data_IF_181580120612
#
_entry.id   IF_181580120612
#
_cell.length_a   1.000
_cell.length_b   1.000
_cell.length_c   1.000
_cell.angle_alpha   90.00
_cell.angle_beta   90.00
_cell.angle_gamma   90.00
#
_symmetry.space_group_name_H-M   'P 1'
#
loop_
_entity.id
_entity.type
_entity.pdbx_description
1 polymer ?
#
# COMPACT_ATOMS: atom_id res chain seq x y z
N UNK A 1 -14.23 8.70 -24.42
CA UNK A 1 -13.39 8.58 -24.58
C UNK A 1 -12.00 8.43 -24.05
N UNK A 2 -11.70 8.71 -24.44
CA UNK A 2 -10.62 8.21 -24.88
C UNK A 2 -10.01 8.25 -25.30
N UNK A 3 -9.54 8.60 -25.11
CA UNK A 3 -8.69 8.85 -25.44
C UNK A 3 -7.67 8.09 -25.65
N UNK A 4 -7.92 8.13 -25.96
CA UNK A 4 -7.04 7.21 -26.66
C UNK A 4 -5.96 7.22 -26.72
N UNK A 5 -5.90 5.83 -26.95
CA UNK A 5 -4.28 5.91 -26.69
C UNK A 5 -3.68 5.20 -27.63
N UNK A 6 -2.71 6.18 -27.97
CA UNK A 6 -2.33 6.13 -29.39
C UNK A 6 -0.36 6.22 -29.07
N UNK A 7 -0.35 5.66 -27.83
CA UNK A 7 1.39 5.97 -27.83
C UNK A 7 1.21 5.20 -26.79
N UNK A 8 2.51 4.46 -26.98
CA UNK A 8 3.32 3.03 -25.55
C UNK A 8 2.75 3.88 -24.09
N UNK A 9 3.10 5.16 -23.81
CA UNK A 9 3.05 5.52 -22.46
C UNK A 9 1.39 6.35 -22.70
N UNK A 10 0.50 5.92 -23.38
CA UNK A 10 -0.52 6.16 -23.18
C UNK A 10 -1.76 4.86 -22.91
N UNK A 11 -1.07 3.72 -22.73
CA UNK A 11 -1.47 2.58 -22.34
C UNK A 11 -2.89 2.80 -21.44
N UNK A 12 -4.12 2.03 -21.70
CA UNK A 12 -5.13 2.34 -20.54
C UNK A 12 -4.49 1.71 -19.20
N UNK A 13 -5.29 2.57 -18.26
CA UNK A 13 -5.10 1.99 -16.91
C UNK A 13 -4.75 0.50 -16.39
N UNK A 14 -5.79 0.11 -16.79
CA UNK A 14 -6.34 -1.33 -16.61
C UNK A 14 -5.03 -2.00 -16.93
N UNK A 15 -4.82 -1.71 -18.62
CA UNK A 15 -3.82 -2.58 -19.21
C UNK A 15 -2.11 -2.22 -18.63
N UNK A 16 -1.96 -1.41 -17.52
CA UNK A 16 -1.04 -1.20 -17.00
C UNK A 16 -1.04 -1.77 -15.62
N UNK A 17 -1.82 -1.63 -15.21
CA UNK A 17 -2.16 -2.28 -13.79
C UNK A 17 -2.12 -3.76 -13.94
N UNK A 18 -2.49 -4.16 -15.06
CA UNK A 18 -2.54 -5.80 -15.13
C UNK A 18 -1.10 -6.40 -15.60
N UNK A 19 -0.48 -5.64 -16.05
CA UNK A 19 0.94 -5.44 -16.82
C UNK A 19 1.64 -5.53 -15.19
N UNK A 20 1.58 -4.39 -14.23
CA UNK A 20 2.53 -4.23 -13.07
C UNK A 20 2.14 -5.82 -12.04
N UNK A 21 0.53 -5.97 -12.18
CA UNK A 21 0.43 -7.05 -11.24
C UNK A 21 0.95 -8.66 -11.47
N UNK A 22 0.92 -8.29 -12.40
CA UNK A 22 1.96 -9.80 -13.22
C UNK A 22 2.77 -10.05 -13.47
N UNK A 23 3.82 -8.95 -12.88
CA UNK A 23 5.68 -8.94 -12.66
C UNK A 23 4.87 -8.84 -10.80
N UNK A 24 4.61 -8.36 -10.26
CA UNK A 24 4.13 -8.51 -8.78
C UNK A 24 4.07 -10.00 -8.15
N UNK A 25 3.18 -10.90 -9.05
CA UNK A 25 2.73 -12.03 -8.72
C UNK A 25 3.80 -12.73 -9.04
N UNK A 26 4.92 -12.65 -10.31
CA UNK A 26 5.77 -13.45 -10.39
C UNK A 26 6.76 -13.36 -9.31
N UNK A 27 6.56 -12.77 -8.51
CA UNK A 27 7.66 -12.05 -7.52
C UNK A 27 8.74 -11.33 -7.99
N UNK A 28 8.46 -10.46 -8.74
CA UNK A 28 9.84 -9.43 -8.89
C UNK A 28 9.05 -7.83 -8.64
N UNK A 29 10.02 -7.26 -8.52
CA UNK A 29 10.04 -5.68 -8.10
C UNK A 29 9.10 -5.49 -9.65
N UNK A 30 7.87 -4.99 -9.16
CA UNK A 30 6.93 -4.27 -10.90
C UNK A 30 7.50 -3.13 -11.09
N UNK A 31 8.12 -2.46 -10.50
CA UNK A 31 8.74 -0.91 -10.29
C UNK A 31 7.52 0.05 -10.22
N UNK A 32 7.66 1.33 -11.21
CA UNK A 32 6.52 2.19 -10.79
C UNK A 32 4.87 1.78 -10.42
N UNK A 33 4.23 2.54 -9.56
CA UNK A 33 3.00 2.33 -9.32
C UNK A 33 2.27 2.29 -10.93
N UNK A 34 0.95 1.85 -11.03
CA UNK A 34 0.17 2.53 -12.77
C UNK A 34 -0.53 3.71 -11.31
N UNK A 35 -0.72 4.46 -12.42
CA UNK A 35 -1.90 5.91 -11.56
C UNK A 35 -2.92 5.30 -11.12
N UNK A 36 -3.32 5.51 -9.72
CA UNK A 36 -3.77 5.11 -8.93
C UNK A 36 -5.22 6.54 -8.38
N UNK A 37 -6.32 6.33 -8.80
CA UNK A 37 -7.14 7.77 -8.28
C UNK A 37 -8.43 7.60 -7.10
N UNK A 38 -7.86 6.54 -6.13
CA UNK A 38 -9.36 6.40 -4.89
C UNK A 38 -9.88 7.39 -4.39
N UNK A 39 -11.00 7.44 -4.32
CA UNK A 39 -12.10 7.88 -3.58
C UNK A 39 -12.06 7.50 -2.12
N UNK A 40 -12.05 8.93 -1.23
CA UNK A 40 -12.32 8.59 0.29
C UNK A 40 -12.04 9.92 0.48
N UNK A 41 -12.41 10.02 2.37
CA UNK A 41 -12.03 11.66 3.28
C UNK A 41 -10.62 11.74 2.50
N UNK A 42 -10.79 13.53 2.77
CA UNK A 42 -9.47 13.52 2.82
C UNK A 42 -8.33 13.24 3.70
N UNK A 43 -8.91 12.54 4.81
CA UNK A 43 -7.67 11.78 5.54
C UNK A 43 -7.21 10.60 5.09
N UNK A 44 -8.68 10.19 4.26
CA UNK A 44 -7.61 8.87 4.04
C UNK A 44 -7.38 8.73 3.15
N UNK A 45 -6.95 9.70 2.29
CA UNK A 45 -6.27 9.69 0.53
C UNK A 45 -4.96 10.18 1.22
N UNK A 46 -4.76 10.73 2.53
CA UNK A 46 -3.75 11.44 3.23
C UNK A 46 -2.95 10.39 3.32
N UNK A 47 -3.45 9.49 4.40
CA UNK A 47 -2.95 7.96 4.49
C UNK A 47 -2.22 7.27 3.31
N UNK A 48 -3.09 7.25 2.78
CA UNK A 48 -2.74 6.87 1.26
C UNK A 48 -1.91 6.80 0.22
N UNK A 49 -1.76 8.48 0.34
CA UNK A 49 -0.57 9.08 -0.03
C UNK A 49 0.08 8.59 0.87
N UNK A 50 0.62 7.98 1.81
CA UNK A 50 2.05 7.56 2.57
C UNK A 50 2.24 6.46 2.37
N UNK A 51 1.37 5.55 1.69
CA UNK A 51 1.25 4.13 1.99
C UNK A 51 1.77 3.99 0.24
N UNK A 52 1.42 4.31 -0.69
CA UNK A 52 2.12 4.18 -2.10
C UNK A 52 3.41 4.78 -2.05
N UNK A 53 4.11 5.08 -1.20
CA UNK A 53 5.54 5.73 -0.99
C UNK A 53 6.47 4.55 -0.22
N UNK A 54 5.80 3.49 0.42
CA UNK A 54 6.23 2.69 0.59
C UNK A 54 7.08 1.87 0.07
N UNK A 55 8.18 1.64 0.11
CA UNK A 55 8.95 0.91 -1.16
C UNK A 55 8.92 -0.88 -1.34
N UNK A 56 8.52 -1.29 -2.14
CA UNK A 56 8.76 -2.63 -2.37
C UNK A 56 9.64 -3.36 -1.39
N UNK A 57 9.24 -4.63 -1.38
CA UNK A 57 10.18 -5.31 0.05
C UNK A 57 10.54 -4.49 1.56
N UNK A 58 9.77 -3.46 1.58
CA UNK A 58 9.75 -2.63 2.97
C UNK A 58 8.68 -2.45 3.98
N UNK A 59 8.74 -2.39 5.15
CA UNK A 59 7.77 -2.23 6.21
C UNK A 59 7.75 -1.24 6.90
N UNK A 60 6.57 -0.56 7.04
CA UNK A 60 6.44 0.53 8.10
C UNK A 60 5.41 0.31 9.06
N UNK A 61 5.47 0.52 10.51
CA UNK A 61 4.59 0.84 11.29
C UNK A 61 3.54 1.69 11.36
N UNK A 62 2.26 1.46 11.89
CA UNK A 62 1.10 2.27 11.89
C UNK A 62 1.75 3.69 12.74
N UNK A 63 2.49 3.61 13.29
CA UNK A 63 3.03 4.53 14.13
C UNK A 63 4.30 5.23 13.25
N UNK A 64 4.72 5.05 12.01
CA UNK A 64 5.34 5.75 11.29
C UNK A 64 4.34 5.95 10.62
N UNK A 65 3.74 5.74 9.96
CA UNK A 65 2.65 6.53 9.14
C UNK A 65 1.98 7.22 9.66
N UNK A 66 1.55 7.25 11.06
CA UNK A 66 1.19 8.16 11.51
C UNK A 66 1.61 9.55 11.23
N UNK A 67 3.14 9.60 11.89
CA UNK A 67 4.11 10.61 11.88
C UNK A 67 4.12 11.39 10.27
N UNK A 68 4.28 10.24 9.31
CA UNK A 68 4.50 10.92 8.41
C UNK A 68 2.85 11.69 7.65
N UNK A 69 1.97 11.33 7.68
CA UNK A 69 1.08 11.76 7.73
C UNK A 69 0.59 13.03 8.41
N UNK A 70 1.21 13.33 10.12
CA UNK A 70 0.77 13.97 10.93
C UNK A 70 2.35 15.48 10.13
N UNK A 71 3.38 15.09 9.91
CA UNK A 71 4.35 15.76 9.09
C UNK A 71 3.51 16.96 7.49
N UNK A 72 2.71 15.78 7.42
CA UNK A 72 2.58 16.46 5.83
C UNK A 72 0.67 17.63 6.24
N UNK A 73 0.82 17.18 7.01
CA UNK A 73 -0.71 17.90 8.27
C UNK A 73 -0.31 19.17 8.70
N UNK A 74 1.27 19.71 8.75
CA UNK A 74 1.31 20.78 9.47
C UNK A 74 1.57 20.48 11.08
N UNK A 75 1.94 19.29 11.65
CA UNK A 75 2.30 19.05 12.70
C UNK A 75 0.94 18.66 13.46
N UNK A 76 0.14 18.39 12.93
CA UNK A 76 -1.23 17.81 13.50
C UNK A 76 -1.14 16.49 13.88
N UNK A 77 -1.62 16.43 15.39
CA UNK A 77 -1.66 14.82 15.57
C UNK A 77 -2.51 14.09 14.76
N UNK A 78 -1.85 12.74 14.69
CA UNK A 78 -2.44 11.40 14.36
C UNK A 78 -2.40 10.34 14.90
N UNK A 79 -3.50 9.57 15.39
CA UNK A 79 -3.18 8.20 15.63
C UNK A 79 -2.85 7.15 15.26
N UNK A 80 -2.01 6.25 15.69
CA UNK A 80 -2.26 4.99 14.97
C UNK A 80 -3.12 4.28 14.47
N UNK A 81 -3.66 4.56 15.62
CA UNK A 81 -5.55 3.66 15.48
C UNK A 81 -6.27 4.55 14.30
N UNK A 82 -6.30 5.65 14.00
CA UNK A 82 -6.85 6.14 13.00
C UNK A 82 -6.20 6.14 11.53
N UNK A 83 -4.69 6.08 11.71
CA UNK A 83 -3.88 5.44 10.35
C UNK A 83 -4.73 3.51 10.51
N UNK A 84 -5.17 2.59 10.84
CA UNK A 84 -5.51 1.62 11.32
C UNK A 84 -7.05 1.40 10.74
N UNK A 85 -7.91 2.43 10.81
CA UNK A 85 -8.94 2.67 10.10
C UNK A 85 -9.08 2.76 8.47
N UNK A 86 -7.89 4.09 8.37
CA UNK A 86 -7.78 4.37 7.16
C UNK A 86 -7.12 3.27 5.90
N UNK A 87 -6.19 2.55 6.45
CA UNK A 87 -5.62 1.00 5.96
C UNK A 87 -6.77 0.59 5.70
N UNK A 88 -7.70 -0.21 7.07
CA UNK A 88 -8.32 -1.37 6.49
C UNK A 88 -9.70 -0.43 5.50
N UNK A 89 -9.82 0.57 5.21
CA UNK A 89 -11.11 1.36 4.12
C UNK A 89 -10.59 1.08 2.93
N UNK A 90 -8.66 0.57 3.01
CA UNK A 90 -8.13 0.82 1.27
C UNK A 90 -8.96 0.18 0.23
N UNK A 91 -8.91 0.86 -1.12
CA UNK A 91 -9.96 0.28 -1.88
C UNK A 91 -9.48 -0.37 -3.09
N UNK A 92 -7.86 -0.06 -2.88
CA UNK A 92 -7.03 -0.94 -4.40
C UNK A 92 -6.03 -1.62 -3.32
N UNK A 93 -6.44 -2.97 -2.74
CA UNK A 93 -5.36 -3.78 -2.57
C UNK A 93 -4.06 -3.98 -3.48
N UNK A 94 -3.22 -4.13 -2.68
CA UNK A 94 -1.78 -4.39 -3.63
C UNK A 94 -1.11 -3.02 -3.73
N UNK A 95 -1.83 -2.79 -4.71
CA UNK A 95 -1.18 -1.59 -5.34
C UNK A 95 -0.82 -0.30 -4.52
N UNK A 96 -1.77 -0.03 -3.56
CA UNK A 96 -1.56 0.70 -2.53
C UNK A 96 -1.80 -0.07 -1.28
N UNK A 97 -0.26 -0.11 -0.65
CA UNK A 97 0.13 -1.55 -0.03
C UNK A 97 0.35 -1.36 1.56
N UNK A 98 -1.47 -1.44 1.69
CA UNK A 98 -1.65 -1.78 2.75
C UNK A 98 -0.92 -2.78 3.46
N UNK A 99 -0.80 -3.76 3.09
CA UNK A 99 -0.07 -5.10 3.71
C UNK A 99 1.20 -4.77 4.01
N UNK A 100 2.12 -3.63 3.70
CA UNK A 100 3.40 -3.11 4.16
C UNK A 100 3.37 -2.65 5.22
N UNK A 101 1.94 -2.14 6.07
CA UNK A 101 2.08 -2.24 7.21
C UNK A 101 1.78 -2.62 8.32
N UNK A 102 2.21 -2.74 9.61
CA UNK A 102 2.36 -3.57 10.51
C UNK A 102 2.22 -2.97 11.54
N UNK A 103 2.05 -3.41 13.08
CA UNK A 103 1.40 -2.88 14.50
C UNK A 103 3.58 -3.23 14.91
N UNK A 104 3.43 -2.27 15.95
CA UNK A 104 4.38 -2.20 16.94
C UNK A 104 5.02 -3.42 17.48
N UNK A 105 6.33 -3.86 17.89
CA UNK A 105 6.68 -4.63 18.28
C UNK A 105 6.35 -5.83 17.67
N UNK A 106 6.93 -6.00 16.55
CA UNK A 106 7.45 -6.73 15.72
C UNK A 106 5.92 -7.54 14.99
N UNK A 107 4.30 -6.86 14.98
CA UNK A 107 3.12 -7.59 14.92
C UNK A 107 2.63 -7.34 13.83
N UNK A 108 2.83 -8.41 12.94
CA UNK A 108 1.57 -8.39 12.10
C UNK A 108 0.39 -7.73 11.79
N UNK A 109 0.00 -7.59 12.78
CA UNK A 109 -1.63 -7.59 13.08
C UNK A 109 -2.59 -8.33 12.03
N UNK A 110 -3.85 -7.21 11.51
CA UNK A 110 -4.68 -8.13 10.61
C UNK A 110 -4.56 -7.25 9.55
N UNK A 111 -5.01 -8.24 8.44
CA UNK A 111 -5.20 -7.09 7.16
C UNK A 111 -6.71 -7.65 6.41
N UNK A 112 -7.04 -7.05 5.64
CA UNK A 112 -8.88 -6.82 5.08
C UNK A 112 -8.80 -8.01 4.56
N UNK A 113 -7.88 -8.80 3.19
CA UNK A 113 -8.10 -10.17 3.61
C UNK A 113 -7.65 -11.52 3.67
N UNK A 114 -7.20 -10.81 4.82
CA UNK A 114 -6.91 -12.03 6.23
C UNK A 114 -5.52 -12.26 6.19
N UNK A 115 -4.78 -12.63 7.56
CA UNK A 115 -3.53 -12.70 7.78
C UNK A 115 -2.62 -13.54 7.06
N UNK A 116 -3.20 -14.27 6.69
CA UNK A 116 -2.47 -15.48 5.52
C UNK A 116 -2.50 -14.95 4.21
N UNK A 117 -3.29 -14.14 3.96
CA UNK A 117 -2.66 -13.41 2.80
C UNK A 117 -1.78 -12.38 2.44
N UNK A 118 -1.86 -11.53 3.59
CA UNK A 118 -0.46 -10.63 3.93
C UNK A 118 0.67 -11.31 3.94
N UNK A 119 0.66 -12.84 4.50
CA UNK A 119 1.95 -13.17 4.97
C UNK A 119 3.07 -13.42 3.63
N UNK A 120 1.53 -13.98 2.74
CA UNK A 120 1.97 -14.49 1.38
C UNK A 120 2.47 -13.29 0.41
N UNK A 121 2.04 -12.45 0.63
CA UNK A 121 2.40 -11.21 -0.12
C UNK A 121 3.78 -10.47 0.71
N UNK A 122 4.02 -10.72 1.48
CA UNK A 122 4.85 -10.00 2.15
C UNK A 122 6.37 -10.81 1.84
N UNK A 123 5.95 -12.31 1.80
CA UNK A 123 7.19 -13.26 1.24
C UNK A 123 7.32 -13.15 -0.41
N UNK A 124 6.32 -12.73 -0.79
CA UNK A 124 6.56 -12.74 -2.42
C UNK A 124 7.35 -11.56 -2.65
N UNK A 125 7.79 -10.71 -1.70
CA UNK A 125 8.30 -9.43 -1.56
C UNK A 125 9.82 -9.76 -1.19
N UNK A 126 10.14 -10.68 -0.65
CA UNK A 126 11.20 -11.18 0.01
C UNK A 126 11.65 -10.98 1.35
N UNK A 127 10.50 -10.48 1.77
CA UNK A 127 10.26 -10.32 3.36
C UNK A 127 10.32 -11.56 4.78
N UNK A 128 11.53 -11.87 5.15
CA UNK A 128 11.48 -12.60 5.96
C UNK A 128 10.21 -12.61 7.41
N UNK A 129 9.31 -13.21 6.85
CA UNK A 129 7.82 -12.72 8.14
C UNK A 129 8.20 -13.78 9.37
N UNK A 130 9.58 -14.51 9.67
CA UNK A 130 9.81 -15.35 11.04
C UNK A 130 9.87 -14.14 11.71
N UNK A 131 10.29 -13.60 11.61
CA UNK A 131 10.89 -11.76 12.42
C UNK A 131 9.57 -11.31 13.05
N UNK A 132 8.45 -11.99 12.32
CA UNK A 132 7.51 -11.51 13.03
C UNK A 132 6.65 -11.88 13.67
N UNK A 133 5.33 -11.48 14.33
CA UNK A 133 4.54 -12.11 15.07
C UNK A 133 3.08 -12.14 14.44
N UNK A 134 2.46 -13.44 14.53
CA UNK A 134 0.90 -13.09 13.63
C UNK A 134 0.20 -12.70 15.07
#
# INVERSE_FOLDING_TARGET
MDKTVNQKDDLPVFVQTIQWLNKYFEGTNPGALPPVAPEGTGFRKAVWDVLVKIPYGTLKTYGDVAREVSGNQNGKFVSPRAVGGAVGHNPISIIIPCHRVIGSNNSLTGYAGGLDLKVKLLESEKIDVSKYKR
#
